data_IF_773307281711
#
_entry.id   IF_773307281711
#
_cell.length_a   1.000
_cell.length_b   1.000
_cell.length_c   1.000
_cell.angle_alpha   90.00
_cell.angle_beta   90.00
_cell.angle_gamma   90.00
#
_symmetry.space_group_name_H-M   'P 1'
#
loop_
_entity.id
_entity.type
_entity.pdbx_description
1 polymer ?
#
# COMPACT_ATOMS: atom_id res chain seq x y z
N UNK A 1 60.70 -59.24 -16.08
CA UNK A 1 59.78 -59.22 -16.40
C UNK A 1 58.36 -59.02 -16.41
N UNK A 2 58.29 -57.73 -17.66
CA UNK A 2 56.88 -57.24 -17.25
C UNK A 2 55.17 -58.01 -17.07
N UNK A 3 54.81 -58.52 -16.74
CA UNK A 3 53.62 -59.41 -16.73
C UNK A 3 52.49 -58.35 -17.70
N UNK A 4 52.38 -58.59 -19.22
CA UNK A 4 51.58 -58.20 -20.02
C UNK A 4 50.22 -58.95 -19.62
N UNK A 5 48.72 -57.89 -19.42
CA UNK A 5 47.66 -58.34 -19.12
C UNK A 5 47.22 -58.51 -20.94
N UNK A 6 46.45 -59.92 -20.89
CA UNK A 6 45.70 -59.99 -22.38
C UNK A 6 44.50 -60.07 -22.12
N UNK A 7 43.87 -59.25 -23.35
CA UNK A 7 42.02 -59.28 -23.39
C UNK A 7 42.27 -61.00 -24.11
N UNK A 8 41.21 -61.60 -23.22
CA UNK A 8 40.72 -63.41 -23.63
C UNK A 8 39.84 -62.62 -25.00
N UNK A 9 39.43 -61.66 -25.37
CA UNK A 9 38.08 -61.93 -26.26
C UNK A 9 38.87 -61.28 -27.81
N UNK A 10 39.92 -60.28 -27.39
CA UNK A 10 40.59 -59.69 -28.28
C UNK A 10 41.88 -59.64 -28.82
N UNK A 11 42.31 -60.62 -27.77
CA UNK A 11 43.93 -60.35 -27.73
C UNK A 11 45.21 -59.31 -27.48
N UNK A 12 44.38 -58.36 -27.30
CA UNK A 12 45.13 -57.23 -26.95
C UNK A 12 46.02 -57.15 -25.87
N UNK A 13 47.27 -56.49 -26.16
CA UNK A 13 48.00 -56.60 -24.80
C UNK A 13 47.68 -55.47 -24.02
N UNK A 14 48.37 -55.62 -22.19
CA UNK A 14 47.67 -53.92 -21.53
C UNK A 14 49.08 -53.91 -20.65
N UNK A 15 49.62 -53.11 -19.91
CA UNK A 15 50.28 -52.90 -19.09
C UNK A 15 49.66 -52.95 -17.64
N UNK A 16 49.02 -52.78 -17.22
CA UNK A 16 48.28 -53.14 -16.16
C UNK A 16 46.77 -53.54 -16.12
N UNK A 17 46.54 -54.05 -15.14
CA UNK A 17 45.18 -54.81 -14.95
C UNK A 17 44.43 -54.17 -14.81
N UNK A 18 43.86 -52.69 -14.32
CA UNK A 18 42.94 -51.78 -14.64
C UNK A 18 43.01 -51.67 -16.22
N UNK A 19 43.83 -51.01 -17.15
CA UNK A 19 43.88 -51.25 -18.16
C UNK A 19 43.46 -51.92 -18.96
N UNK A 20 43.33 -53.26 -18.98
CA UNK A 20 42.32 -54.55 -19.44
C UNK A 20 41.31 -54.06 -18.81
N UNK A 21 41.24 -54.19 -17.40
CA UNK A 21 38.99 -54.05 -16.86
C UNK A 21 38.58 -52.94 -17.46
N UNK A 22 39.30 -51.86 -18.37
CA UNK A 22 38.76 -50.73 -18.75
C UNK A 22 38.08 -50.77 -19.94
N UNK A 23 39.26 -51.84 -20.71
CA UNK A 23 39.10 -51.98 -22.15
C UNK A 23 38.12 -53.02 -22.28
N UNK A 24 38.39 -54.13 -21.37
CA UNK A 24 36.83 -55.15 -21.36
C UNK A 24 35.86 -54.82 -21.54
N UNK A 25 35.45 -53.62 -20.21
CA UNK A 25 33.88 -52.59 -20.34
C UNK A 25 34.09 -52.11 -21.07
N UNK A 26 34.70 -51.33 -22.06
CA UNK A 26 34.47 -50.00 -22.24
C UNK A 26 34.52 -49.81 -24.05
N UNK A 27 35.59 -51.15 -24.50
CA UNK A 27 35.92 -50.79 -25.86
C UNK A 27 34.72 -51.62 -27.12
N UNK A 28 34.32 -50.75 -27.90
CA UNK A 28 33.15 -51.25 -28.72
C UNK A 28 33.41 -52.33 -29.59
N UNK A 29 34.84 -52.70 -30.18
CA UNK A 29 35.19 -53.86 -30.83
C UNK A 29 35.05 -55.22 -30.06
N UNK A 30 35.40 -55.31 -28.55
CA UNK A 30 35.59 -56.07 -27.33
C UNK A 30 33.94 -56.31 -26.94
N UNK A 31 33.42 -55.51 -26.46
CA UNK A 31 31.80 -55.66 -26.18
C UNK A 31 31.44 -56.38 -27.48
N UNK A 32 31.69 -55.82 -28.34
CA UNK A 32 31.02 -56.56 -29.46
C UNK A 32 31.38 -58.13 -29.71
N UNK A 33 32.15 -58.84 -29.66
CA UNK A 33 32.93 -59.44 -29.55
C UNK A 33 32.23 -60.68 -28.53
N UNK A 34 32.07 -59.96 -27.23
CA UNK A 34 31.60 -60.81 -25.90
C UNK A 34 29.63 -60.55 -26.18
N UNK A 35 29.12 -60.10 -26.95
CA UNK A 35 28.00 -59.87 -27.50
C UNK A 35 27.28 -59.15 -26.75
N UNK A 36 27.58 -58.07 -25.73
CA UNK A 36 27.22 -57.07 -25.10
C UNK A 36 26.93 -55.91 -25.96
N UNK A 37 25.87 -54.79 -25.75
CA UNK A 37 25.74 -54.31 -26.11
C UNK A 37 26.75 -53.20 -25.46
N UNK A 38 27.13 -51.75 -26.49
CA UNK A 38 27.91 -50.82 -25.86
C UNK A 38 26.88 -49.57 -25.38
N UNK A 39 26.58 -49.87 -24.12
CA UNK A 39 25.66 -48.43 -23.17
C UNK A 39 26.46 -46.81 -23.63
N UNK A 40 25.69 -46.35 -24.80
CA UNK A 40 26.36 -45.09 -24.58
C UNK A 40 25.10 -43.81 -23.93
N UNK A 41 26.00 -43.10 -23.41
CA UNK A 41 25.11 -41.78 -22.48
C UNK A 41 24.90 -40.80 -23.59
N UNK A 42 23.47 -40.42 -23.23
CA UNK A 42 23.22 -39.66 -24.52
C UNK A 42 23.00 -38.29 -23.62
N UNK A 43 23.21 -37.41 -23.95
CA UNK A 43 22.90 -35.53 -23.91
C UNK A 43 21.41 -35.29 -23.93
N UNK A 44 20.83 -35.25 -22.81
CA UNK A 44 19.37 -34.93 -22.85
C UNK A 44 18.98 -33.28 -23.99
N UNK A 45 20.07 -32.72 -24.04
CA UNK A 45 19.75 -31.18 -24.95
C UNK A 45 19.90 -31.31 -26.08
N UNK A 46 21.63 -31.83 -26.58
CA UNK A 46 21.45 -32.37 -27.97
C UNK A 46 21.39 -33.61 -28.76
N UNK A 47 21.22 -34.22 -27.87
CA UNK A 47 21.39 -35.86 -28.15
C UNK A 47 22.11 -36.71 -28.36
N UNK A 48 23.90 -35.91 -28.97
CA UNK A 48 24.71 -36.73 -28.83
C UNK A 48 25.59 -37.81 -27.54
N UNK A 49 25.62 -38.52 -28.14
CA UNK A 49 26.20 -39.81 -27.63
C UNK A 49 27.57 -39.74 -26.82
N UNK A 50 27.99 -39.83 -25.82
CA UNK A 50 29.72 -40.31 -25.13
C UNK A 50 29.50 -42.25 -24.88
N UNK A 51 30.62 -42.37 -24.98
CA UNK A 51 31.32 -43.43 -24.25
C UNK A 51 31.21 -43.25 -22.68
N UNK A 52 31.35 -43.05 -22.19
CA UNK A 52 31.24 -42.70 -20.35
C UNK A 52 30.53 -41.65 -20.15
N UNK A 53 30.07 -41.70 -19.02
CA UNK A 53 29.28 -40.81 -17.71
C UNK A 53 30.54 -39.31 -17.82
N UNK A 54 31.48 -39.97 -17.38
CA UNK A 54 32.84 -38.49 -17.31
C UNK A 54 32.49 -37.33 -18.46
N UNK A 55 32.66 -37.89 -20.08
CA UNK A 55 32.74 -37.24 -20.95
C UNK A 55 31.16 -36.55 -21.38
N UNK A 56 30.07 -37.22 -21.21
CA UNK A 56 28.60 -36.70 -20.73
C UNK A 56 28.75 -35.54 -19.73
N UNK A 57 29.31 -35.72 -18.79
CA UNK A 57 29.27 -34.32 -17.95
C UNK A 57 30.21 -33.19 -18.76
N UNK A 58 30.93 -33.72 -18.54
CA UNK A 58 31.89 -32.29 -19.17
C UNK A 58 31.28 -31.64 -20.24
N UNK A 59 30.42 -32.58 -20.92
CA UNK A 59 30.01 -31.99 -22.45
C UNK A 59 28.91 -31.43 -21.98
N UNK A 60 28.15 -31.80 -20.72
CA UNK A 60 26.95 -31.09 -20.38
C UNK A 60 27.13 -29.36 -19.83
N UNK A 61 28.69 -29.18 -19.24
CA UNK A 61 28.72 -27.86 -18.55
C UNK A 61 28.88 -27.36 -19.50
N UNK A 62 29.24 -27.71 -21.18
CA UNK A 62 29.37 -26.78 -22.23
C UNK A 62 28.14 -26.53 -23.18
N UNK A 63 27.45 -27.67 -23.17
CA UNK A 63 26.04 -27.83 -24.71
C UNK A 63 25.42 -26.52 -23.71
N UNK A 64 25.50 -25.68 -24.75
CA UNK A 64 23.97 -24.76 -24.98
C UNK A 64 23.01 -25.25 -24.87
N UNK A 65 22.35 -25.92 -25.73
CA UNK A 65 20.88 -26.70 -26.12
C UNK A 65 20.58 -27.58 -24.12
N UNK A 66 21.41 -28.35 -23.40
CA UNK A 66 21.27 -29.08 -22.15
C UNK A 66 21.16 -28.01 -21.08
N UNK A 67 22.08 -26.63 -21.37
CA UNK A 67 22.18 -25.34 -20.43
C UNK A 67 21.01 -24.52 -20.72
N UNK A 68 20.15 -24.64 -21.62
CA UNK A 68 18.72 -23.50 -21.38
C UNK A 68 17.61 -24.72 -21.28
N UNK A 69 17.23 -26.17 -21.52
CA UNK A 69 16.81 -27.15 -21.03
C UNK A 69 16.65 -27.32 -19.81
N UNK A 70 18.11 -26.88 -19.11
CA UNK A 70 18.26 -26.72 -17.46
C UNK A 70 17.78 -25.70 -17.06
N UNK A 71 17.92 -24.84 -17.46
CA UNK A 71 17.36 -23.59 -17.25
C UNK A 71 15.97 -23.21 -17.14
N UNK A 72 15.45 -23.53 -17.93
CA UNK A 72 13.86 -23.81 -18.13
C UNK A 72 13.37 -24.64 -17.13
N UNK A 73 13.68 -25.52 -16.96
CA UNK A 73 13.21 -27.04 -15.78
C UNK A 73 13.27 -26.09 -14.21
N UNK A 74 14.34 -25.25 -14.06
CA UNK A 74 14.41 -24.69 -13.00
C UNK A 74 13.60 -23.45 -12.98
N UNK A 75 13.39 -22.47 -13.94
CA UNK A 75 12.39 -21.29 -14.03
C UNK A 75 11.18 -21.87 -14.02
N UNK A 76 10.66 -23.41 -14.75
CA UNK A 76 9.03 -23.92 -14.01
C UNK A 76 9.25 -24.11 -13.05
N UNK A 77 9.89 -24.38 -12.27
CA UNK A 77 9.66 -25.06 -10.91
C UNK A 77 9.36 -24.00 -9.90
N UNK A 78 9.95 -22.96 -9.93
CA UNK A 78 10.04 -21.41 -9.64
C UNK A 78 8.84 -20.90 -9.76
N UNK A 79 8.26 -20.56 -11.17
CA UNK A 79 6.91 -20.40 -11.17
C UNK A 79 6.33 -21.13 -10.77
N UNK A 80 5.96 -22.53 -10.65
CA UNK A 80 5.20 -23.47 -10.28
C UNK A 80 4.81 -23.02 -8.70
N UNK A 81 5.69 -23.16 -8.08
CA UNK A 81 5.65 -22.51 -6.57
C UNK A 81 5.40 -21.20 -6.25
N UNK A 82 5.70 -20.04 -7.42
CA UNK A 82 4.92 -18.80 -7.10
C UNK A 82 3.69 -19.07 -7.39
N UNK A 83 2.75 -19.89 -8.39
CA UNK A 83 1.69 -19.75 -8.54
C UNK A 83 1.19 -20.29 -7.19
N UNK A 84 1.45 -21.48 -7.01
CA UNK A 84 1.26 -21.71 -5.65
C UNK A 84 1.01 -20.76 -4.62
N UNK A 85 1.94 -20.32 -4.46
CA UNK A 85 1.92 -18.90 -3.08
C UNK A 85 0.61 -18.08 -3.49
N UNK A 86 0.44 -17.53 -4.67
CA UNK A 86 -0.31 -16.47 -5.72
C UNK A 86 -1.75 -17.32 -5.15
N UNK A 87 -1.61 -18.28 -5.24
CA UNK A 87 -3.28 -19.21 -5.25
C UNK A 87 -4.05 -19.02 -3.92
N UNK A 88 -2.58 -19.36 -2.59
CA UNK A 88 -2.68 -19.68 -1.61
C UNK A 88 -2.97 -18.51 -0.53
N UNK A 89 -2.64 -16.98 -1.15
CA UNK A 89 -2.66 -15.33 -0.95
C UNK A 89 -3.65 -14.97 -1.36
N UNK A 90 -4.71 -15.61 -2.39
CA UNK A 90 -5.85 -15.40 -3.37
C UNK A 90 -7.11 -16.08 -2.12
N UNK A 91 -6.73 -17.15 -1.51
CA UNK A 91 -7.69 -18.06 -0.72
C UNK A 91 -7.87 -16.80 0.53
N UNK A 92 -6.44 -16.50 1.09
CA UNK A 92 -6.70 -15.79 2.30
C UNK A 92 -7.35 -14.52 2.13
N UNK A 93 -7.45 -13.62 1.00
CA UNK A 93 -7.67 -12.67 0.81
C UNK A 93 -9.48 -12.89 0.37
N UNK A 94 -10.03 -13.90 0.13
CA UNK A 94 -11.53 -14.36 -0.40
C UNK A 94 -11.62 -14.59 0.95
N UNK A 95 -11.28 -15.20 1.92
CA UNK A 95 -12.15 -15.30 3.08
C UNK A 95 -11.80 -14.03 3.88
N UNK A 96 -11.08 -13.19 3.64
CA UNK A 96 -11.45 -11.46 4.56
C UNK A 96 -12.15 -10.78 3.62
N UNK A 97 -12.14 -11.37 2.44
CA UNK A 97 -13.40 -10.30 1.88
C UNK A 97 -14.73 -11.18 2.73
N UNK A 98 -15.14 -11.94 2.53
CA UNK A 98 -16.16 -12.78 3.11
C UNK A 98 -16.21 -12.03 4.84
N UNK A 99 -15.53 -12.02 5.56
CA UNK A 99 -15.19 -11.86 7.22
C UNK A 99 -15.63 -9.86 7.29
N UNK A 100 -15.22 -9.30 6.04
CA UNK A 100 -15.57 -7.65 6.02
C UNK A 100 -16.95 -7.84 5.54
N UNK A 101 -17.37 -8.65 4.61
CA UNK A 101 -19.00 -8.11 3.94
C UNK A 101 -19.88 -8.55 5.57
N UNK A 102 -19.29 -9.40 6.10
CA UNK A 102 -20.66 -9.89 6.92
C UNK A 102 -20.71 -9.16 8.70
N UNK A 103 -19.30 -8.15 8.53
CA UNK A 103 -19.13 -6.97 9.14
C UNK A 103 -20.08 -6.04 9.06
N UNK A 104 -19.91 -5.88 7.97
CA UNK A 104 -20.60 -4.25 7.20
C UNK A 104 -21.90 -4.96 7.47
N UNK A 105 -22.48 -5.69 7.43
CA UNK A 105 -24.23 -5.97 7.01
C UNK A 105 -24.65 -5.82 8.47
N UNK A 106 -23.69 -6.42 9.15
CA UNK A 106 -23.99 -6.61 10.60
C UNK A 106 -24.10 -4.93 11.24
N UNK A 107 -22.89 -4.18 10.76
CA UNK A 107 -23.44 -2.66 11.08
C UNK A 107 -24.37 -1.75 10.52
N UNK A 108 -25.01 -1.88 9.24
CA UNK A 108 -25.83 -1.63 8.69
C UNK A 108 -26.79 -2.11 9.34
N UNK A 109 -27.32 -3.65 9.57
CA UNK A 109 -28.53 -3.57 10.49
C UNK A 109 -28.13 -3.02 11.66
N UNK A 110 -27.06 -2.95 12.57
CA UNK A 110 -26.92 -1.90 14.13
C UNK A 110 -27.75 -0.75 14.03
N UNK A 111 -26.91 0.16 12.55
CA UNK A 111 -27.67 1.31 12.22
C UNK A 111 -28.90 1.52 12.14
N UNK A 112 -29.46 0.55 11.43
CA UNK A 112 -31.34 0.68 10.87
C UNK A 112 -31.77 -0.17 12.22
N UNK A 113 -31.13 -0.31 13.35
CA UNK A 113 -32.15 -0.99 14.88
C UNK A 113 -31.82 0.54 15.42
N UNK A 114 -30.89 0.92 15.32
CA UNK A 114 -30.77 2.32 16.11
C UNK A 114 -31.67 3.44 15.52
N UNK A 115 -31.69 3.45 14.25
CA UNK A 115 -32.57 4.48 13.75
C UNK A 115 -34.24 4.00 14.09
N UNK A 116 -34.86 2.85 13.83
CA UNK A 116 -35.47 2.92 14.24
C UNK A 116 -36.16 3.00 15.67
N UNK A 117 -34.92 2.89 16.91
CA UNK A 117 -35.11 2.75 18.01
C UNK A 117 -35.15 4.71 18.29
N UNK A 118 -34.55 5.44 17.81
CA UNK A 118 -34.24 7.21 17.44
C UNK A 118 -35.62 7.78 16.84
N UNK A 119 -36.20 6.62 15.96
CA UNK A 119 -38.01 7.36 15.55
C UNK A 119 -38.96 7.43 16.69
N UNK A 120 -38.57 6.05 17.74
CA UNK A 120 -39.43 6.21 18.59
C UNK A 120 -39.99 7.04 19.89
N UNK A 121 -38.71 8.00 20.12
CA UNK A 121 -38.21 8.74 20.84
C UNK A 121 -39.04 9.99 20.46
N UNK A 122 -40.01 10.55 21.35
CA UNK A 122 -40.76 12.03 20.90
C UNK A 122 -38.81 12.76 21.46
N UNK A 123 -38.70 13.97 20.20
CA UNK A 123 -37.48 14.56 20.44
C UNK A 123 -38.35 15.89 21.47
N UNK A 124 -37.29 15.62 22.81
CA UNK A 124 -37.27 17.16 23.63
C UNK A 124 -36.22 17.88 22.88
N UNK A 125 -36.32 18.58 22.05
CA UNK A 125 -35.31 19.93 21.65
C UNK A 125 -34.96 20.66 23.06
N UNK A 126 -34.16 20.33 23.44
CA UNK A 126 -33.52 21.57 24.70
C UNK A 126 -32.84 22.52 23.92
N UNK A 127 -34.38 23.42 23.86
CA UNK A 127 -33.93 24.50 23.64
C UNK A 127 -32.73 25.53 24.34
N UNK A 128 -31.97 24.70 25.89
CA UNK A 128 -31.43 25.59 26.24
C UNK A 128 -29.75 25.55 26.01
N UNK A 129 -29.15 24.78 25.44
CA UNK A 129 -27.95 24.77 24.82
C UNK A 129 -27.55 25.85 23.76
N UNK A 130 -28.50 26.00 22.99
CA UNK A 130 -28.72 26.62 20.81
C UNK A 130 -28.37 27.95 22.03
N UNK A 131 -29.02 28.13 23.08
CA UNK A 131 -29.27 29.67 23.38
C UNK A 131 -28.15 30.56 24.34
N UNK A 132 -26.82 28.94 24.56
CA UNK A 132 -25.42 30.01 25.48
C UNK A 132 -24.59 29.87 24.00
N UNK A 133 -24.84 29.56 22.95
CA UNK A 133 -23.76 30.12 22.15
C UNK A 133 -23.24 31.18 21.95
N UNK A 134 -21.72 31.42 21.78
CA UNK A 134 -21.56 32.83 21.16
C UNK A 134 -21.74 33.34 19.59
N UNK A 135 -21.95 34.52 19.44
CA UNK A 135 -21.67 35.43 18.48
C UNK A 135 -20.38 35.07 17.66
N UNK A 136 -20.77 34.43 16.46
CA UNK A 136 -19.48 34.04 15.51
C UNK A 136 -19.57 35.46 14.91
N UNK A 137 -18.57 36.71 14.86
CA UNK A 137 -18.38 37.70 14.08
C UNK A 137 -17.20 37.99 13.02
N UNK A 138 -16.88 38.23 11.93
CA UNK A 138 -15.79 38.97 11.02
C UNK A 138 -14.59 39.28 12.13
N UNK A 139 -14.32 39.95 12.96
CA UNK A 139 -13.80 40.45 13.96
C UNK A 139 -12.96 38.94 14.17
N UNK A 140 -14.26 38.24 15.54
CA UNK A 140 -13.74 37.50 16.27
C UNK A 140 -12.83 36.39 15.40
N UNK A 141 -13.52 36.17 14.01
CA UNK A 141 -12.34 35.09 13.13
C UNK A 141 -11.48 35.68 12.90
N UNK A 142 -11.12 36.75 12.46
CA UNK A 142 -9.97 37.47 12.02
C UNK A 142 -8.93 37.29 13.28
N UNK A 143 -9.55 37.72 14.72
CA UNK A 143 -8.48 37.85 15.76
C UNK A 143 -8.18 35.93 15.92
N UNK A 144 -8.69 35.13 15.43
CA UNK A 144 -8.17 33.90 16.01
C UNK A 144 -6.92 33.27 14.92
N UNK A 145 -7.38 33.83 13.91
CA UNK A 145 -6.14 33.55 12.56
C UNK A 145 -5.17 33.55 13.09
N UNK A 146 -3.90 34.14 13.79
CA UNK A 146 -2.86 33.76 14.38
C UNK A 146 -2.89 32.44 15.09
N UNK A 147 -3.84 31.76 15.55
CA UNK A 147 -3.61 30.65 16.19
C UNK A 147 -3.58 29.36 15.26
N UNK A 148 -3.46 29.75 13.66
CA UNK A 148 -3.18 28.80 12.26
C UNK A 148 -1.80 28.46 13.03
N UNK A 149 -1.78 27.18 13.06
CA UNK A 149 0.09 26.61 12.77
C UNK A 149 0.25 25.64 12.28
N UNK A 150 1.78 25.51 11.65
CA UNK A 150 2.01 25.08 10.88
C UNK A 150 1.63 23.34 11.21
N UNK A 151 1.62 23.01 12.69
CA UNK A 151 1.29 21.14 12.98
C UNK A 151 -0.17 20.76 12.48
N UNK A 152 -1.11 22.04 12.75
CA UNK A 152 -2.55 21.98 11.97
C UNK A 152 -2.09 21.82 10.09
N UNK A 153 -1.53 22.43 9.71
CA UNK A 153 -1.22 22.41 8.01
C UNK A 153 -0.98 20.84 7.94
N UNK A 154 -0.08 20.30 9.15
CA UNK A 154 0.76 19.14 8.72
C UNK A 154 -0.36 18.18 8.77
N UNK A 155 -1.38 17.87 9.75
CA UNK A 155 -2.37 16.92 10.35
C UNK A 155 -3.16 17.28 8.89
N UNK A 156 -3.33 17.58 7.95
CA UNK A 156 -4.58 18.16 6.78
C UNK A 156 -5.78 18.14 7.46
N UNK A 157 -6.58 17.04 7.35
CA UNK A 157 -8.01 17.84 7.33
C UNK A 157 -8.54 18.01 8.92
N UNK A 158 -7.82 16.99 9.29
CA UNK A 158 -8.04 16.64 11.23
C UNK A 158 -7.47 18.09 12.03
N UNK A 159 -6.32 18.60 11.11
CA UNK A 159 -5.59 19.52 12.16
C UNK A 159 -6.28 20.81 11.78
N UNK A 160 -7.11 21.41 10.41
CA UNK A 160 -7.77 22.47 10.23
C UNK A 160 -9.47 22.18 11.12
N UNK A 161 -9.49 21.33 11.65
CA UNK A 161 -10.75 20.59 12.05
C UNK A 161 -10.33 20.58 13.50
N UNK A 162 -9.54 20.85 14.45
CA UNK A 162 -8.71 21.15 15.29
C UNK A 162 -8.73 22.69 15.89
N UNK A 163 -8.10 23.30 14.70
CA UNK A 163 -7.84 24.84 15.00
C UNK A 163 -8.91 25.41 15.04
N UNK A 164 -10.32 24.79 13.99
CA UNK A 164 -11.47 25.97 13.93
C UNK A 164 -12.28 25.55 15.36
N UNK A 165 -12.41 24.60 15.96
CA UNK A 165 -13.13 23.66 17.03
C UNK A 165 -12.24 24.43 18.04
N UNK A 166 -11.13 24.69 18.05
CA UNK A 166 -10.60 25.03 19.64
C UNK A 166 -10.44 26.69 19.50
N UNK A 167 -10.87 27.41 17.98
CA UNK A 167 -10.15 28.61 18.64
C UNK A 167 -11.28 29.46 17.62
N UNK A 168 -11.55 29.61 16.32
CA UNK A 168 -12.77 30.73 15.92
C UNK A 168 -14.28 29.78 16.56
N UNK A 169 -14.44 28.58 16.29
CA UNK A 169 -15.86 27.81 16.52
C UNK A 169 -16.20 27.72 18.13
N UNK A 170 -14.86 27.48 18.75
CA UNK A 170 -15.08 27.13 20.31
C UNK A 170 -16.71 27.43 20.67
N UNK A 171 -17.27 26.67 21.50
CA UNK A 171 -18.87 27.08 22.15
C UNK A 171 -19.59 28.05 21.43
N UNK A 172 -19.48 28.31 19.93
CA UNK A 172 -20.26 28.85 19.10
C UNK A 172 -21.12 27.92 17.84
N UNK A 173 -20.64 26.91 17.81
CA UNK A 173 -21.38 25.88 16.97
C UNK A 173 -21.87 24.73 17.59
N UNK A 174 -23.22 24.66 16.97
CA UNK A 174 -23.80 22.91 17.29
C UNK A 174 -24.33 22.53 16.06
N UNK A 175 -23.31 21.00 16.13
CA UNK A 175 -24.48 20.39 15.19
C UNK A 175 -26.05 19.19 15.35
N UNK A 176 -26.70 20.16 14.62
CA UNK A 176 -27.94 19.60 15.39
C UNK A 176 -28.34 17.81 14.58
N UNK A 177 -28.08 18.11 13.49
CA UNK A 177 -28.54 16.42 12.81
C UNK A 177 -27.43 16.34 11.76
N UNK A 178 -26.55 15.49 12.30
CA UNK A 178 -25.23 14.93 11.99
C UNK A 178 -25.40 14.36 10.39
N UNK A 179 -26.53 13.41 10.32
CA UNK A 179 -26.86 12.84 8.76
C UNK A 179 -26.85 13.42 7.72
N UNK A 180 -26.95 14.90 7.80
CA UNK A 180 -27.79 16.29 6.82
C UNK A 180 -26.19 17.39 7.32
N UNK A 181 -25.16 16.98 8.16
CA UNK A 181 -24.02 18.16 8.42
C UNK A 181 -24.82 19.31 8.82
N UNK A 182 -25.96 19.61 9.63
CA UNK A 182 -26.48 20.57 10.06
C UNK A 182 -25.72 21.51 11.13
N UNK A 183 -25.41 22.43 11.12
CA UNK A 183 -24.90 23.79 12.13
C UNK A 183 -25.72 24.02 12.28
N UNK A 184 -25.94 25.01 13.57
CA UNK A 184 -26.31 25.80 14.15
C UNK A 184 -25.17 26.91 14.88
N UNK A 185 -25.28 28.21 14.71
CA UNK A 185 -24.52 28.80 15.33
C UNK A 185 -25.27 30.36 15.35
N UNK A 186 -24.58 31.46 16.47
CA UNK A 186 -25.12 32.74 16.80
C UNK A 186 -24.63 33.87 15.23
N UNK A 187 -25.18 34.19 14.57
CA UNK A 187 -25.03 35.41 13.66
C UNK A 187 -24.67 36.88 14.85
N UNK A 188 -23.79 37.66 13.69
CA UNK A 188 -23.66 38.96 14.43
C UNK A 188 -24.59 40.07 14.93
N UNK A 189 -26.01 39.67 14.62
CA UNK A 189 -26.72 40.11 15.04
C UNK A 189 -27.44 39.17 15.97
N UNK A 190 -26.75 38.04 16.71
CA UNK A 190 -27.29 37.10 17.87
C UNK A 190 -28.47 36.43 17.30
N UNK A 191 -28.72 36.25 16.09
CA UNK A 191 -30.15 35.35 15.85
C UNK A 191 -29.28 34.16 15.06
N UNK A 192 -30.05 32.92 15.60
CA UNK A 192 -29.75 31.20 15.32
C UNK A 192 -29.96 30.97 13.66
N UNK A 193 -28.83 30.98 13.17
CA UNK A 193 -28.73 30.85 11.81
C UNK A 193 -28.44 29.35 11.79
N UNK A 194 -29.59 28.49 10.72
CA UNK A 194 -29.28 26.99 10.31
C UNK A 194 -28.50 26.66 9.26
N UNK A 195 -27.16 26.24 9.02
CA UNK A 195 -26.24 26.42 7.69
C UNK A 195 -25.84 24.76 7.68
N UNK A 196 -26.92 24.18 6.76
CA UNK A 196 -26.66 23.00 6.09
C UNK A 196 -25.33 22.46 5.42
N UNK A 197 -24.74 21.98 5.87
CA UNK A 197 -23.54 21.63 5.00
C UNK A 197 -22.64 23.07 5.40
N UNK A 198 -22.84 23.71 6.17
CA UNK A 198 -21.58 24.69 6.64
C UNK A 198 -21.62 25.45 5.43
N UNK A 199 -22.83 25.83 4.45
CA UNK A 199 -22.62 26.27 3.61
C UNK A 199 -22.30 28.12 3.86
N UNK A 200 -22.39 28.68 4.61
CA UNK A 200 -22.11 30.10 4.48
C UNK A 200 -20.86 30.32 5.27
N UNK A 201 -20.86 29.45 6.82
CA UNK A 201 -19.58 29.35 7.39
C UNK A 201 -18.02 29.21 7.40
N UNK A 202 -18.74 28.69 6.52
CA UNK A 202 -17.14 27.78 5.77
C UNK A 202 -16.42 28.41 5.08
N UNK A 203 -17.09 29.45 3.79
CA UNK A 203 -16.75 30.46 3.09
C UNK A 203 -16.05 31.54 4.24
N UNK A 204 -16.60 32.22 5.13
CA UNK A 204 -15.94 33.23 6.13
C UNK A 204 -14.75 33.08 6.86
N UNK A 205 -14.78 31.31 7.15
CA UNK A 205 -13.70 30.18 7.75
C UNK A 205 -12.62 30.59 6.78
N UNK A 206 -12.47 29.77 5.49
CA UNK A 206 -11.66 29.47 4.55
C UNK A 206 -10.84 30.90 4.01
N UNK A 207 -11.91 32.10 3.71
CA UNK A 207 -11.34 33.33 3.27
C UNK A 207 -10.89 34.00 4.57
N UNK A 208 -10.95 33.94 5.33
CA UNK A 208 -10.11 34.41 6.87
C UNK A 208 -8.97 34.03 7.47
N UNK A 209 -8.82 32.67 6.91
CA UNK A 209 -6.91 32.39 6.99
C UNK A 209 -5.80 32.18 5.51
N UNK A 210 -7.00 32.52 4.48
CA UNK A 210 -5.78 32.63 2.81
C UNK A 210 -4.57 32.65 3.38
N UNK A 211 -4.35 34.11 3.75
CA UNK A 211 -2.80 35.11 4.07
C UNK A 211 -1.88 33.63 4.69
N UNK A 212 -2.19 33.70 5.75
CA UNK A 212 -1.85 32.86 7.13
C UNK A 212 -1.62 31.71 6.51
N UNK A 213 -2.30 31.13 6.34
CA UNK A 213 -2.56 29.60 5.54
C UNK A 213 -1.12 29.34 4.81
N UNK A 214 -0.85 30.51 3.31
CA UNK A 214 -0.22 30.55 2.49
C UNK A 214 0.82 30.85 3.18
N UNK A 215 1.52 31.52 4.09
CA UNK A 215 2.43 31.43 4.92
C UNK A 215 3.47 30.65 5.58
N UNK A 216 2.45 29.53 6.30
CA UNK A 216 2.57 28.46 6.91
C UNK A 216 2.70 27.27 5.75
N UNK A 217 1.73 27.23 4.53
CA UNK A 217 2.50 26.44 3.59
C UNK A 217 3.73 26.61 3.03
N UNK A 218 4.13 27.98 2.40
CA UNK A 218 5.47 28.31 2.31
C UNK A 218 6.36 27.73 3.34
N UNK A 219 6.15 27.77 4.47
CA UNK A 219 7.14 27.76 5.67
C UNK A 219 7.61 26.05 6.08
N UNK A 220 6.26 25.56 5.54
CA UNK A 220 6.53 23.45 5.41
C UNK A 220 7.69 23.47 4.10
N UNK A 221 7.07 23.80 2.64
CA UNK A 221 7.57 23.39 1.79
C UNK A 221 8.85 23.87 2.10
N UNK A 222 9.59 25.38 2.91
CA UNK A 222 10.63 25.12 2.88
C UNK A 222 11.51 24.23 3.80
N UNK A 223 10.63 23.68 4.95
CA UNK A 223 11.07 22.71 5.91
C UNK A 223 11.62 21.24 4.60
N UNK A 224 10.33 21.20 4.14
CA UNK A 224 10.82 19.47 3.54
C UNK A 224 11.70 19.77 2.22
N UNK A 225 11.88 20.74 1.65
CA UNK A 225 13.30 20.86 0.77
C UNK A 225 14.53 20.77 1.22
N UNK A 226 14.32 21.37 2.66
CA UNK A 226 16.04 21.13 3.51
C UNK A 226 16.22 19.67 3.93
N UNK A 227 14.88 18.93 4.38
CA UNK A 227 14.92 17.86 4.83
C UNK A 227 15.27 17.12 3.46
N UNK A 228 14.88 17.60 2.45
CA UNK A 228 14.94 16.89 0.73
C UNK A 228 16.66 16.65 0.59
N UNK A 229 17.58 17.91 1.25
CA UNK A 229 18.80 18.35 0.42
C UNK A 229 19.48 17.29 1.32
N UNK A 230 19.25 17.42 2.98
CA UNK A 230 19.95 16.48 4.11
C UNK A 230 19.90 14.98 3.80
N UNK A 231 18.76 14.24 3.20
CA UNK A 231 18.07 12.78 2.71
C UNK A 231 19.92 12.31 1.85
N UNK A 232 20.17 11.39 2.45
CA UNK A 232 21.56 10.60 2.25
C UNK A 232 20.86 8.94 1.54
N UNK A 233 19.85 8.71 2.02
CA UNK A 233 19.63 6.83 1.75
C UNK A 233 18.36 7.19 0.44
N UNK A 234 17.88 6.35 -0.50
CA UNK A 234 16.80 6.14 -1.54
C UNK A 234 15.78 6.06 -0.74
N UNK A 235 16.03 5.24 0.59
CA UNK A 235 14.01 4.95 1.29
C UNK A 235 13.97 6.80 1.83
N UNK A 236 14.59 7.52 2.75
CA UNK A 236 14.14 8.25 3.04
C UNK A 236 14.00 10.01 2.37
N UNK A 237 14.24 9.38 0.99
CA UNK A 237 13.68 10.67 -0.54
C UNK A 237 13.22 10.27 -1.10
N UNK A 238 12.12 8.92 -0.55
CA UNK A 238 10.92 8.78 -1.23
C UNK A 238 10.02 8.89 -0.02
N UNK A 239 10.44 8.75 0.76
CA UNK A 239 9.38 9.15 1.98
C UNK A 239 9.12 10.72 1.92
N UNK A 240 10.41 12.11 1.95
CA UNK A 240 10.05 12.84 1.65
C UNK A 240 9.31 13.72 0.26
N UNK A 241 9.73 12.76 -0.42
CA UNK A 241 8.97 12.91 -2.23
C UNK A 241 7.13 13.00 -1.75
N UNK A 242 7.22 11.56 -1.27
CA UNK A 242 5.20 10.88 -0.97
C UNK A 242 4.80 12.16 0.17
N UNK A 243 5.69 12.50 0.67
CA UNK A 243 4.87 13.66 1.98
C UNK A 243 4.76 14.73 1.52
N UNK A 244 5.99 15.42 0.53
CA UNK A 244 5.66 16.61 -0.80
C UNK A 244 4.28 16.60 -1.52
N UNK A 245 4.15 15.07 -2.35
CA UNK A 245 3.05 14.91 -3.16
C UNK A 245 1.97 15.40 -2.50
N UNK A 246 1.79 14.73 -1.09
CA UNK A 246 0.44 14.47 -0.55
C UNK A 246 -0.01 16.08 0.02
N UNK A 247 1.30 16.55 0.55
CA UNK A 247 1.18 17.85 1.03
C UNK A 247 0.57 18.92 -0.33
N UNK A 248 1.16 18.86 -1.52
CA UNK A 248 0.50 19.73 -2.46
C UNK A 248 -0.39 19.36 -3.08
N UNK A 249 -0.92 18.01 -2.68
CA UNK A 249 -2.28 17.84 -3.04
C UNK A 249 -3.40 18.54 -2.11
N UNK A 250 -3.13 18.16 -0.78
CA UNK A 250 -3.76 19.23 0.38
C UNK A 250 -3.82 20.98 -0.12
N UNK A 251 -2.28 21.17 -0.51
CA UNK A 251 -2.78 22.94 -0.56
C UNK A 251 -3.37 23.13 -1.60
N UNK A 252 -3.69 22.05 -2.94
CA UNK A 252 -4.67 22.50 -3.79
C UNK A 252 -5.86 22.68 -3.53
N UNK A 253 -6.25 21.88 -2.74
CA UNK A 253 -7.82 21.08 -2.18
C UNK A 253 -8.05 22.61 -1.23
N UNK A 254 -7.09 22.64 -0.24
CA UNK A 254 -7.47 24.16 0.60
C UNK A 254 -7.35 25.78 0.02
N UNK A 255 -6.63 25.64 -1.47
CA UNK A 255 -6.98 27.18 -2.69
C UNK A 255 -8.45 26.70 -3.20
N UNK A 256 -8.86 25.56 -3.52
CA UNK A 256 -10.22 25.75 -4.16
C UNK A 256 -11.30 25.75 -2.82
N UNK A 257 -11.08 25.60 -1.75
CA UNK A 257 -11.89 25.81 -0.31
C UNK A 257 -11.64 27.75 -0.65
N UNK A 258 -10.63 28.05 -0.64
CA UNK A 258 -10.85 29.95 -0.73
C UNK A 258 -11.87 30.18 -1.47
N UNK A 259 -11.78 29.74 -2.70
CA UNK A 259 -12.91 30.01 -3.86
C UNK A 259 -14.42 29.76 -3.54
N UNK A 260 -14.63 29.11 -2.66
CA UNK A 260 -15.98 28.59 -2.22
C UNK A 260 -16.28 26.89 -2.56
N UNK A 261 -15.00 26.12 -3.35
CA UNK A 261 -15.18 25.30 -3.79
C UNK A 261 -14.91 24.08 -2.63
N UNK A 262 -16.42 23.19 -2.49
CA UNK A 262 -16.47 22.00 -1.27
C UNK A 262 -16.25 20.87 -2.28
N UNK A 263 -15.24 20.60 -2.46
CA UNK A 263 -14.50 19.27 -2.35
C UNK A 263 -14.43 17.97 -1.07
N UNK A 264 -13.92 16.92 -1.28
CA UNK A 264 -14.05 15.74 -0.40
C UNK A 264 -12.84 16.73 0.97
N UNK A 265 -12.02 16.99 0.73
CA UNK A 265 -10.95 17.33 1.71
C UNK A 265 -11.84 18.42 3.04
N UNK A 266 -12.91 19.26 2.36
CA UNK A 266 -13.92 20.31 3.14
C UNK A 266 -14.95 19.56 3.57
N UNK A 267 -15.85 18.12 2.84
CA UNK A 267 -16.24 16.88 4.04
C UNK A 267 -15.75 16.47 4.95
N UNK A 268 -14.69 16.41 4.64
CA UNK A 268 -13.79 15.53 5.76
C UNK A 268 -13.38 16.67 7.01
N UNK A 269 -13.27 17.61 6.84
CA UNK A 269 -13.39 18.76 8.17
C UNK A 269 -14.77 18.67 8.58
N UNK A 270 -15.78 19.16 7.79
CA UNK A 270 -17.20 19.01 8.27
C UNK A 270 -17.60 18.24 8.84
N UNK A 271 -17.32 16.81 8.58
CA UNK A 271 -17.39 15.52 9.41
C UNK A 271 -16.96 15.73 10.97
N UNK A 272 -15.33 15.86 10.93
CA UNK A 272 -15.23 15.94 12.05
C UNK A 272 -15.52 17.14 13.06
N UNK A 273 -15.95 18.49 12.44
CA UNK A 273 -16.58 19.48 13.32
C UNK A 273 -17.76 18.77 13.72
N UNK A 274 -18.52 18.55 12.87
CA UNK A 274 -20.09 17.79 13.18
C UNK A 274 -19.93 16.85 14.62
N UNK A 275 -18.92 16.07 14.36
CA UNK A 275 -18.92 15.08 15.27
C UNK A 275 -18.31 15.26 16.90
N UNK A 276 -17.44 16.63 16.70
CA UNK A 276 -17.04 17.02 18.07
C UNK A 276 -18.26 17.82 18.81
N UNK A 277 -19.20 18.18 17.81
CA UNK A 277 -20.03 19.24 17.95
C UNK A 277 -21.53 19.05 18.03
N UNK A 278 -21.87 17.60 18.03
CA UNK A 278 -23.18 17.02 18.22
C UNK A 278 -23.40 17.57 19.17
N UNK A 279 -25.07 17.77 19.21
CA UNK A 279 -25.83 17.98 20.53
C UNK A 279 -25.88 17.10 21.58
N UNK A 280 -25.92 16.56 22.67
CA UNK A 280 -25.57 15.55 23.55
C UNK A 280 -27.14 15.64 23.60
N UNK A 281 -28.14 14.56 23.37
CA UNK A 281 -29.63 14.51 23.38
C UNK A 281 -30.03 13.79 25.19
#
# INVERSE_FOLDING_TARGET
>A
MDSKYICEFCQSSFSYEKTLLNHKKLAKYCLAIQGREHILNKCSGCSKTFSTSNWLQTHQQNCVEYQVDFQIKERLKIVEDEKRAVENANKILEKENIDLKQQNDKLQQTIKDLAEKAISKPTITNNNTINNLHIISDEHIKDQVKNLTIDHIKKGALGYSEYFLEYPLKERVICTDYARRKLKYKNEQGEIVSDPEMTNLSDLLFKSIKERNRELTIQYTNELTDKFKIAKDPTQLSYFMEVAGNFSQQDLEVFRMFNGDKNDFFHDILRNICSKTVSSV
#
